data_IF_260991426145
#
_entry.id   IF_260991426145
#
_cell.length_a   1.000
_cell.length_b   1.000
_cell.length_c   1.000
_cell.angle_alpha   90.00
_cell.angle_beta   90.00
_cell.angle_gamma   90.00
#
_symmetry.space_group_name_H-M   'P 1'
#
loop_
_entity.id
_entity.type
_entity.pdbx_description
1 polymer ?
#
# COMPACT_ATOMS: atom_id res chain seq x y z
N UNK A 1 36.22 13.28 12.51
CA UNK A 1 35.28 12.23 11.60
C UNK A 1 34.76 13.00 11.01
N UNK A 2 34.96 14.60 10.44
CA UNK A 2 34.10 15.15 9.06
C UNK A 2 35.56 15.26 7.93
N UNK A 3 34.78 14.05 7.32
CA UNK A 3 35.62 14.06 6.09
C UNK A 3 35.05 13.89 4.99
N UNK A 4 33.82 14.23 4.97
CA UNK A 4 32.52 14.41 3.65
C UNK A 4 31.64 15.33 4.39
N UNK A 5 31.61 16.41 2.80
CA UNK A 5 31.01 16.82 3.62
C UNK A 5 29.10 16.54 3.09
N UNK A 6 28.15 17.11 4.30
CA UNK A 6 26.93 16.30 4.33
C UNK A 6 26.20 16.41 2.74
N UNK A 7 26.01 17.89 2.03
CA UNK A 7 25.73 17.87 0.58
C UNK A 7 26.12 16.42 0.22
N UNK A 8 27.07 15.85 -0.14
CA UNK A 8 28.00 14.63 -0.94
C UNK A 8 27.07 13.64 -0.58
N UNK A 9 27.17 13.51 0.98
CA UNK A 9 26.19 12.28 1.74
C UNK A 9 24.99 12.27 1.07
N UNK A 10 24.23 13.48 1.18
CA UNK A 10 22.90 13.47 0.58
C UNK A 10 22.62 13.02 -0.81
N UNK A 11 23.68 13.59 -1.70
CA UNK A 11 23.52 13.04 -2.97
C UNK A 11 23.70 11.65 -3.13
N UNK A 12 24.81 11.35 -2.91
CA UNK A 12 24.86 9.73 -2.85
C UNK A 12 23.60 9.04 -2.24
N UNK A 13 23.20 9.18 -0.90
CA UNK A 13 21.69 8.70 -1.05
C UNK A 13 20.87 9.29 -1.90
N UNK A 14 20.65 10.09 -2.56
CA UNK A 14 19.50 10.47 -3.51
C UNK A 14 19.68 9.18 -4.42
N UNK A 15 21.20 9.65 -4.95
CA UNK A 15 21.38 8.55 -6.45
C UNK A 15 21.19 7.32 -6.34
N UNK A 16 21.61 6.61 -5.43
CA UNK A 16 21.50 5.34 -4.94
C UNK A 16 20.02 5.05 -4.25
N UNK A 17 19.10 5.69 -3.76
CA UNK A 17 17.53 5.61 -3.82
C UNK A 17 16.55 5.92 -4.60
N UNK A 18 17.40 6.68 -6.20
CA UNK A 18 16.59 6.62 -7.72
C UNK A 18 17.33 5.11 -8.30
N UNK A 19 18.52 4.55 -8.33
CA UNK A 19 18.79 3.38 -8.69
C UNK A 19 17.95 2.17 -8.09
N UNK A 20 17.81 2.02 -6.81
CA UNK A 20 16.88 1.16 -6.09
C UNK A 20 15.44 1.27 -6.24
N UNK A 21 14.94 2.57 -6.48
CA UNK A 21 13.18 2.52 -6.75
C UNK A 21 13.28 2.12 -8.37
N UNK A 22 13.87 2.74 -9.37
CA UNK A 22 14.03 2.05 -10.47
C UNK A 22 14.13 0.26 -10.77
N UNK A 23 14.97 -0.42 -9.79
CA UNK A 23 14.85 -1.80 -10.12
C UNK A 23 13.49 -2.22 -9.30
N UNK A 24 13.54 -1.88 -8.06
CA UNK A 24 11.84 -2.13 -7.48
C UNK A 24 10.68 -2.26 -8.54
N UNK A 25 10.61 -1.00 -9.15
CA UNK A 25 9.33 -0.70 -9.88
C UNK A 25 9.26 -1.71 -11.52
N UNK A 26 10.42 -1.73 -12.25
CA UNK A 26 10.69 -2.38 -13.23
C UNK A 26 10.12 -3.80 -13.09
N UNK A 27 10.72 -4.80 -12.20
CA UNK A 27 9.70 -5.84 -11.75
C UNK A 27 8.61 -6.57 -11.27
N UNK A 28 7.62 -5.03 -11.95
CA UNK A 28 6.27 -5.22 -11.32
C UNK A 28 5.44 -5.90 -12.14
N UNK A 29 4.79 -6.99 -11.95
CA UNK A 29 3.84 -7.92 -13.11
C UNK A 29 2.20 -6.59 -13.36
N UNK A 30 2.34 -6.78 -14.66
CA UNK A 30 1.28 -5.90 -15.62
C UNK A 30 0.08 -5.32 -14.66
N UNK A 31 -0.73 -6.09 -14.01
CA UNK A 31 -2.38 -6.38 -13.57
C UNK A 31 -2.05 -5.54 -11.93
N UNK A 32 -0.58 -4.75 -11.42
CA UNK A 32 -0.60 -4.39 -10.20
C UNK A 32 -0.02 -3.05 -10.93
N UNK A 33 -0.09 -2.37 -12.09
CA UNK A 33 0.34 -1.08 -12.15
C UNK A 33 -0.57 -0.33 -11.84
N UNK A 34 -2.12 -0.30 -12.31
CA UNK A 34 -3.02 0.42 -11.09
C UNK A 34 -2.65 0.49 -9.41
N UNK A 35 -2.65 -0.80 -9.09
CA UNK A 35 -2.12 -0.81 -7.43
C UNK A 35 -1.00 0.13 -7.21
N UNK A 36 0.21 -0.25 -7.97
CA UNK A 36 1.43 0.56 -7.91
C UNK A 36 1.29 2.19 -8.11
N UNK A 37 0.68 2.48 -8.54
CA UNK A 37 -0.08 3.80 -8.61
C UNK A 37 -0.40 4.50 -7.54
N UNK A 38 -2.12 4.03 -7.10
CA UNK A 38 -2.36 3.95 -5.85
C UNK A 38 -1.26 3.52 -4.70
N UNK A 39 -0.63 3.00 -4.25
CA UNK A 39 0.57 3.06 -3.22
C UNK A 39 1.52 4.12 -3.85
N UNK A 40 2.10 4.10 -4.68
CA UNK A 40 2.84 5.41 -4.91
C UNK A 40 2.19 7.03 -4.50
N UNK A 41 1.13 6.94 -4.64
CA UNK A 41 0.57 8.46 -4.29
C UNK A 41 0.76 8.40 -2.89
N UNK A 42 0.35 7.02 -1.84
CA UNK A 42 0.14 6.76 -0.57
C UNK A 42 1.69 7.82 0.03
N UNK A 43 2.49 7.12 -0.71
CA UNK A 43 3.54 7.00 -0.05
C UNK A 43 4.23 8.67 -0.15
N UNK A 44 3.93 9.27 -1.43
CA UNK A 44 3.68 10.89 -1.40
C UNK A 44 3.33 11.39 -0.13
N UNK A 45 3.21 11.07 0.53
CA UNK A 45 2.49 11.67 1.98
C UNK A 45 3.79 11.81 2.80
N UNK A 46 4.78 10.84 2.87
CA UNK A 46 5.72 11.91 3.55
C UNK A 46 6.07 13.08 3.64
N UNK A 47 5.56 13.83 2.89
CA UNK A 47 5.32 15.35 2.84
C UNK A 47 4.66 15.66 4.44
N UNK A 48 4.22 14.93 4.71
CA UNK A 48 3.90 15.34 6.44
C UNK A 48 4.48 16.02 7.38
N UNK A 49 6.10 15.16 7.30
CA UNK A 49 6.86 14.99 8.29
C UNK A 49 7.77 16.66 7.91
N UNK A 50 7.52 17.26 6.21
CA UNK A 50 7.83 18.64 6.29
C UNK A 50 7.32 20.11 7.08
N UNK A 51 5.39 18.86 6.82
CA UNK A 51 4.59 20.07 7.29
C UNK A 51 4.50 20.13 8.99
N UNK A 52 4.74 19.18 9.78
CA UNK A 52 4.92 19.27 10.92
C UNK A 52 5.81 20.10 11.51
N UNK A 53 7.47 20.03 10.97
CA UNK A 53 8.46 20.88 10.88
C UNK A 53 7.78 22.65 10.80
N UNK A 54 7.23 22.65 9.73
CA UNK A 54 6.62 24.19 9.43
C UNK A 54 5.77 24.30 10.15
N UNK A 55 4.85 23.84 10.72
CA UNK A 55 3.79 23.99 11.67
C UNK A 55 4.14 24.60 13.58
N UNK A 56 5.40 23.25 13.38
CA UNK A 56 5.55 23.54 14.63
C UNK A 56 6.94 24.57 14.87
N UNK A 57 7.95 24.63 14.06
CA UNK A 57 9.31 25.57 14.15
C UNK A 57 9.08 27.05 13.62
N UNK A 58 8.13 27.43 12.46
CA UNK A 58 8.15 28.68 12.06
C UNK A 58 7.28 29.67 12.97
N UNK A 59 8.63 30.66 12.86
CA UNK A 59 8.01 31.48 13.68
C UNK A 59 7.30 32.64 13.03
N UNK A 60 5.93 33.30 13.94
CA UNK A 60 5.25 33.91 12.88
C UNK A 60 3.71 33.78 12.88
N UNK A 61 3.20 34.25 12.50
CA UNK A 61 1.00 33.90 12.68
C UNK A 61 0.64 33.44 11.37
N UNK A 62 1.43 33.67 9.96
CA UNK A 62 0.80 33.68 8.79
C UNK A 62 1.80 32.07 8.01
N UNK A 63 3.03 32.16 8.86
CA UNK A 63 3.88 30.72 8.70
C UNK A 63 3.61 29.58 9.68
N UNK A 64 2.94 29.67 10.63
CA UNK A 64 2.30 28.76 11.36
C UNK A 64 0.85 28.44 11.00
N UNK A 65 0.06 29.18 10.82
CA UNK A 65 -1.04 28.66 10.00
C UNK A 65 -0.94 28.17 8.75
N UNK A 66 -0.24 28.67 7.90
CA UNK A 66 0.21 27.70 6.70
C UNK A 66 0.61 26.36 6.83
N UNK A 67 1.77 26.15 8.05
CA UNK A 67 1.91 25.47 8.09
C UNK A 67 0.96 24.16 8.86
N UNK A 68 -0.08 24.75 9.79
CA UNK A 68 -1.15 24.25 9.89
C UNK A 68 -1.82 23.67 9.25
N UNK A 69 -2.67 24.51 8.22
CA UNK A 69 -3.50 23.75 7.07
C UNK A 69 -2.67 22.45 5.88
N UNK A 70 -0.62 23.16 5.53
CA UNK A 70 -0.49 21.77 5.09
C UNK A 70 -0.53 20.63 5.92
N UNK A 71 -0.45 20.28 6.88
CA UNK A 71 -0.40 19.39 8.01
C UNK A 71 -2.07 18.71 7.84
N UNK A 72 -2.49 19.71 7.50
CA UNK A 72 -4.51 18.81 7.61
C UNK A 72 -4.31 18.84 5.56
N UNK A 73 -3.45 18.91 5.11
CA UNK A 73 -3.97 18.61 3.36
C UNK A 73 -3.32 17.44 3.08
N UNK A 74 -1.74 17.21 4.47
CA UNK A 74 -1.07 15.83 4.13
C UNK A 74 -1.54 14.82 5.04
N UNK A 75 -2.45 15.33 5.69
CA UNK A 75 -3.48 13.96 6.46
C UNK A 75 -4.33 13.14 5.61
N UNK A 76 -4.88 14.43 4.52
CA UNK A 76 -5.86 13.82 3.63
C UNK A 76 -5.32 12.85 2.84
N UNK A 77 -4.07 12.95 2.48
CA UNK A 77 -3.14 12.24 0.97
C UNK A 77 -2.92 11.31 2.04
N UNK A 78 -2.27 11.08 3.07
CA UNK A 78 -2.16 9.82 4.16
C UNK A 78 -3.12 8.89 4.33
N UNK A 79 -4.31 8.92 4.49
CA UNK A 79 -5.66 8.55 4.66
C UNK A 79 -5.97 7.93 3.69
N UNK A 80 -6.34 9.07 2.51
CA UNK A 80 -6.96 8.63 1.36
C UNK A 80 -6.20 8.06 0.53
N UNK A 81 -4.81 7.79 0.19
CA UNK A 81 -3.61 7.18 -0.29
C UNK A 81 -4.36 5.60 0.19
N UNK A 82 -3.88 5.41 1.75
CA UNK A 82 -3.67 4.08 2.23
C UNK A 82 -5.19 3.19 2.16
N UNK A 83 -6.01 3.94 2.51
CA UNK A 83 -7.60 3.87 2.07
C UNK A 83 -8.31 3.55 0.98
N UNK A 84 -7.81 3.83 0.05
CA UNK A 84 -8.15 3.49 -1.85
C UNK A 84 -7.04 2.39 -2.02
N UNK A 85 -6.08 2.16 -1.71
CA UNK A 85 -4.57 1.20 -1.77
C UNK A 85 -5.22 0.04 -1.44
N UNK A 86 -5.72 -0.43 0.29
CA UNK A 86 -6.20 -1.20 1.03
C UNK A 86 -7.04 -2.02 -0.04
N UNK A 87 -8.19 -0.92 -0.43
CA UNK A 87 -9.47 -1.21 -0.96
C UNK A 87 -8.62 -2.21 -2.24
N UNK A 88 -7.74 -1.56 -3.32
CA UNK A 88 -7.51 -2.44 -4.35
C UNK A 88 -6.35 -3.62 -4.29
N UNK A 89 -5.84 -3.69 -3.24
CA UNK A 89 -5.47 -4.73 -3.07
C UNK A 89 -6.16 -5.89 -2.62
N UNK A 90 -7.43 -5.54 -1.82
CA UNK A 90 -8.17 -6.49 -1.18
C UNK A 90 -8.63 -7.38 -2.12
N UNK A 91 -8.98 -7.06 -3.99
CA UNK A 91 -9.88 -7.42 -4.56
C UNK A 91 -8.69 -8.18 -5.44
N UNK A 92 -7.69 -7.94 -5.14
CA UNK A 92 -6.45 -9.30 -5.70
C UNK A 92 -6.61 -10.66 -4.34
N UNK A 93 -6.97 -10.23 -3.38
CA UNK A 93 -7.27 -11.19 -2.59
C UNK A 93 -7.87 -12.56 -2.53
N UNK A 94 -7.30 -13.68 -3.31
CA UNK A 94 -8.56 -14.69 -2.93
C UNK A 94 -9.42 -15.16 -2.11
N UNK A 95 -10.53 -14.60 -2.29
CA UNK A 95 -11.70 -15.14 -0.94
C UNK A 95 -11.70 -16.41 -0.59
N UNK A 96 -11.29 -16.38 0.69
CA UNK A 96 -10.97 -17.54 1.54
C UNK A 96 -12.17 -19.02 1.20
N UNK A 97 -11.63 -20.19 0.52
CA UNK A 97 -12.59 -21.18 0.13
C UNK A 97 -13.67 -20.95 1.26
N UNK A 98 -14.88 -20.72 1.14
CA UNK A 98 -15.65 -20.98 2.14
C UNK A 98 -15.87 -22.43 1.88
N UNK A 99 -15.82 -23.13 2.86
CA UNK A 99 -15.35 -24.79 3.46
C UNK A 99 -16.88 -25.10 3.23
N UNK A 100 -17.06 -25.88 1.70
CA UNK A 100 -18.43 -26.17 1.27
C UNK A 100 -18.58 -27.73 2.58
N UNK A 101 -19.48 -27.42 3.11
CA UNK A 101 -20.16 -29.03 3.71
C UNK A 101 -19.63 -29.81 3.72
N UNK A 102 -18.66 -30.84 3.21
CA UNK A 102 -18.70 -31.90 2.92
C UNK A 102 -19.93 -32.71 2.40
N UNK A 103 -19.77 -33.13 1.25
CA UNK A 103 -21.57 -33.85 0.84
C UNK A 103 -21.09 -35.51 1.07
N UNK A 104 -21.55 -35.57 2.27
CA UNK A 104 -21.73 -37.07 3.02
C UNK A 104 -21.86 -38.02 1.63
N UNK A 105 -20.96 -39.06 1.26
CA UNK A 105 -20.87 -40.05 0.52
C UNK A 105 -22.18 -40.92 0.46
N UNK A 106 -23.29 -40.75 0.06
CA UNK A 106 -24.32 -42.26 0.12
C UNK A 106 -23.22 -43.56 -0.07
N UNK A 107 -23.77 -44.18 0.79
CA UNK A 107 -23.07 -45.42 0.82
C UNK A 107 -24.44 -46.66 -0.15
N UNK A 108 -23.48 -46.87 -0.95
CA UNK A 108 -23.67 -47.97 -1.55
C UNK A 108 -24.68 -49.27 -0.87
N UNK A 109 -25.91 -49.55 -1.18
CA UNK A 109 -26.22 -50.53 -0.20
C UNK A 109 -27.86 -50.37 -1.02
N UNK A 110 -27.75 -51.88 -1.80
CA UNK A 110 -28.41 -53.06 -2.56
C UNK A 110 -29.81 -52.47 -3.17
N UNK A 111 -29.56 -52.43 -4.93
CA UNK A 111 -30.76 -53.11 -5.31
C UNK A 111 -30.60 -54.18 -4.97
N UNK A 112 -31.94 -54.34 -4.46
CA UNK A 112 -32.43 -55.66 -4.56
C UNK A 112 -32.44 -56.21 -5.86
N UNK A 113 -32.31 -57.23 -6.46
CA UNK A 113 -33.13 -58.21 -7.61
C UNK A 113 -33.95 -58.44 -7.14
N UNK A 114 -35.22 -57.35 -7.89
CA UNK A 114 -36.56 -58.24 -8.17
C UNK A 114 -36.62 -59.16 -9.35
N UNK A 115 -36.46 -60.10 -9.11
CA UNK A 115 -36.76 -61.46 -10.37
C UNK A 115 -38.20 -61.02 -10.95
N UNK A 116 -38.03 -61.27 -12.26
CA UNK A 116 -39.75 -61.10 -12.92
C UNK A 116 -39.91 -62.92 -12.89
N UNK A 117 -41.63 -63.00 -11.78
CA UNK A 117 -42.78 -63.64 -11.99
C UNK A 117 -43.43 -63.36 -11.17
#
# INVERSE_FOLDING_TARGET
>A
MEMVNHTVINLIIFVLAIYVGYHVVWTVTPALHTPLMAVTNAISAIIIVGAMLAAGLTEGGVGRAMGTLAVALAAVNVFGGFLVTQRMLEMFRKKAPKAQPAKTPASAGGELVEMPR
#
